data_IF_685358282032
#
_entry.id   IF_685358282032
#
_cell.length_a   1.000
_cell.length_b   1.000
_cell.length_c   1.000
_cell.angle_alpha   90.00
_cell.angle_beta   90.00
_cell.angle_gamma   90.00
#
_symmetry.space_group_name_H-M   'P 1'
#
loop_
_entity.id
_entity.type
_entity.pdbx_description
1 polymer ?
#
# COMPACT_ATOMS: atom_id res chain seq x y z
N UNK A 1 -6.45 -1.72 -15.46
CA UNK A 1 -7.29 -1.59 -14.34
C UNK A 1 -7.21 -2.97 -13.57
N UNK A 2 -7.63 -2.79 -12.08
CA UNK A 2 -7.93 -4.54 -11.62
C UNK A 2 -9.36 -4.36 -11.16
N UNK A 3 -9.38 -5.37 -11.46
CA UNK A 3 -11.51 -6.10 -11.15
C UNK A 3 -11.59 -6.63 -9.64
N UNK A 4 -12.84 -6.39 -9.36
CA UNK A 4 -13.40 -6.09 -7.51
C UNK A 4 -12.87 -7.99 -7.85
N UNK A 5 -12.93 -7.53 -6.04
CA UNK A 5 -13.09 -9.13 -5.16
C UNK A 5 -14.33 -10.20 -5.98
N UNK A 6 -15.74 -9.49 -5.99
CA UNK A 6 -16.43 -10.31 -6.14
C UNK A 6 -16.58 -10.61 -7.76
N UNK A 7 -16.00 -10.21 -8.10
CA UNK A 7 -16.06 -10.80 -9.71
C UNK A 7 -14.85 -11.59 -9.63
N UNK A 8 -14.17 -11.59 -9.60
CA UNK A 8 -13.28 -12.60 -9.14
C UNK A 8 -13.48 -13.77 -8.68
N UNK A 9 -14.00 -13.39 -7.55
CA UNK A 9 -14.65 -15.03 -6.81
C UNK A 9 -16.19 -15.60 -7.52
N UNK A 10 -17.09 -14.65 -8.56
CA UNK A 10 -17.86 -15.14 -9.08
C UNK A 10 -17.07 -15.90 -10.14
N UNK A 11 -16.04 -15.70 -10.91
CA UNK A 11 -15.93 -16.41 -11.93
C UNK A 11 -15.03 -17.78 -11.41
N UNK A 12 -14.24 -17.62 -9.96
CA UNK A 12 -13.75 -18.87 -9.89
C UNK A 12 -15.03 -19.58 -8.99
N UNK A 13 -16.36 -19.06 -8.67
CA UNK A 13 -16.91 -20.20 -8.20
C UNK A 13 -18.16 -20.88 -9.72
N UNK A 14 -17.73 -20.18 -11.02
CA UNK A 14 -17.83 -20.56 -12.32
C UNK A 14 -17.25 -21.62 -12.79
N UNK A 15 -15.50 -21.75 -11.89
CA UNK A 15 -14.74 -22.49 -12.62
C UNK A 15 -14.84 -23.73 -11.92
N UNK A 16 -15.15 -24.12 -10.08
CA UNK A 16 -15.38 -24.80 -9.77
C UNK A 16 -16.28 -25.48 -9.85
N UNK A 17 -17.60 -25.12 -10.75
CA UNK A 17 -18.73 -25.89 -11.37
C UNK A 17 -18.59 -26.34 -12.67
N UNK A 18 -17.10 -26.83 -12.81
CA UNK A 18 -16.75 -27.55 -13.87
C UNK A 18 -16.43 -26.34 -15.22
N UNK A 19 -16.88 -25.64 -15.58
CA UNK A 19 -16.46 -24.35 -16.33
C UNK A 19 -14.92 -24.38 -17.09
N UNK A 20 -14.74 -24.23 -18.46
CA UNK A 20 -13.68 -24.73 -18.67
C UNK A 20 -12.73 -23.22 -18.97
N UNK A 21 -11.22 -23.23 -18.85
CA UNK A 21 -10.42 -21.53 -18.43
C UNK A 21 -11.43 -21.14 -19.79
N UNK A 22 -11.12 -21.53 -21.22
CA UNK A 22 -11.16 -20.93 -22.75
C UNK A 22 -12.73 -20.26 -22.57
N UNK A 23 -13.96 -21.35 -21.76
CA UNK A 23 -15.28 -20.73 -22.09
C UNK A 23 -15.55 -19.45 -21.01
N UNK A 24 -14.72 -19.23 -20.11
CA UNK A 24 -14.77 -18.04 -19.48
C UNK A 24 -14.35 -16.62 -19.76
N UNK A 25 -12.96 -17.47 -20.60
CA UNK A 25 -12.27 -16.11 -20.92
C UNK A 25 -13.40 -15.49 -22.21
N UNK A 26 -14.24 -16.28 -23.33
CA UNK A 26 -14.80 -15.60 -24.07
C UNK A 26 -16.58 -15.25 -23.45
N UNK A 27 -16.65 -15.80 -22.34
CA UNK A 27 -18.15 -14.84 -21.80
C UNK A 27 -17.46 -13.97 -21.27
N UNK A 28 -16.48 -14.07 -20.51
CA UNK A 28 -16.32 -12.42 -19.60
C UNK A 28 -15.06 -11.57 -20.76
N UNK A 29 -14.47 -12.05 -21.63
CA UNK A 29 -14.16 -10.93 -21.90
C UNK A 29 -12.10 -11.10 -21.68
N UNK A 30 -12.39 -12.14 -21.27
CA UNK A 30 -10.77 -11.73 -20.05
C UNK A 30 -10.02 -12.85 -20.78
N UNK A 31 -8.44 -12.44 -20.85
CA UNK A 31 -7.39 -13.24 -21.11
C UNK A 31 -7.28 -14.43 -20.25
N UNK A 32 -7.00 -15.80 -20.81
CA UNK A 32 -7.11 -17.27 -20.22
C UNK A 32 -6.48 -17.22 -18.63
N UNK A 33 -4.89 -16.42 -19.18
CA UNK A 33 -4.12 -15.97 -18.38
C UNK A 33 -4.63 -15.46 -16.76
N UNK A 34 -5.38 -14.44 -16.82
CA UNK A 34 -5.91 -13.42 -16.15
C UNK A 34 -6.76 -14.58 -15.01
N UNK A 35 -7.72 -15.70 -15.45
CA UNK A 35 -8.14 -16.62 -14.73
C UNK A 35 -7.01 -17.61 -13.99
N UNK A 36 -6.01 -18.09 -14.76
CA UNK A 36 -5.19 -18.85 -14.37
C UNK A 36 -4.54 -18.23 -12.62
N UNK A 37 -4.30 -16.94 -12.93
CA UNK A 37 -3.97 -16.23 -11.90
C UNK A 37 -4.71 -15.83 -10.68
N UNK A 38 -5.54 -15.38 -11.24
CA UNK A 38 -7.07 -15.77 -9.77
C UNK A 38 -7.08 -16.52 -9.33
N UNK A 39 -7.09 -18.12 -10.07
CA UNK A 39 -6.76 -19.23 -9.41
C UNK A 39 -5.52 -19.50 -8.63
N UNK A 40 -4.58 -19.11 -8.85
CA UNK A 40 -3.07 -19.17 -8.26
C UNK A 40 -3.53 -17.69 -6.70
N UNK A 41 -3.36 -16.77 -7.38
CA UNK A 41 -3.43 -15.93 -6.42
C UNK A 41 -4.78 -14.70 -6.38
N UNK A 42 -5.68 -15.51 -5.47
CA UNK A 42 -7.38 -15.04 -5.62
C UNK A 42 -7.25 -13.44 -4.97
N UNK A 43 -6.61 -13.37 -4.06
CA UNK A 43 -6.56 -12.18 -3.36
C UNK A 43 -5.04 -11.28 -4.21
N UNK A 44 -5.55 -9.81 -4.38
CA UNK A 44 -4.54 -8.98 -4.68
C UNK A 44 -3.54 -8.72 -4.16
N UNK A 45 -2.21 -9.23 -4.46
CA UNK A 45 -0.89 -8.62 -3.50
C UNK A 45 -0.90 -6.90 -3.10
N UNK A 46 -0.94 -6.79 -1.85
CA UNK A 46 -0.79 -5.45 -2.12
C UNK A 46 0.65 -4.91 -2.03
N UNK A 47 0.92 -3.62 -2.88
CA UNK A 47 1.86 -3.17 -3.39
C UNK A 47 2.91 -2.81 -2.08
N UNK A 48 3.87 -3.07 -1.21
CA UNK A 48 4.35 -2.85 0.24
C UNK A 48 5.99 -2.06 -0.28
N UNK A 49 5.23 -0.93 0.14
CA UNK A 49 6.53 0.22 -0.14
C UNK A 49 7.26 0.35 1.07
N UNK A 50 8.39 -0.05 1.00
CA UNK A 50 9.47 0.59 2.31
C UNK A 50 9.78 1.48 1.94
N UNK A 51 9.98 3.03 3.22
CA UNK A 51 11.00 3.63 3.09
C UNK A 51 12.46 3.46 2.90
N UNK A 52 12.98 4.81 1.59
CA UNK A 52 14.50 4.26 1.56
C UNK A 52 15.11 5.29 2.19
N UNK A 53 15.05 6.64 2.90
CA UNK A 53 15.41 7.46 3.22
C UNK A 53 15.38 7.89 4.89
N UNK A 54 14.15 7.52 5.65
CA UNK A 54 14.15 8.08 6.76
C UNK A 54 13.76 7.04 7.55
N UNK A 55 14.67 6.61 8.70
CA UNK A 55 14.53 5.48 9.66
C UNK A 55 13.19 5.89 10.53
N UNK A 56 12.23 5.06 10.92
CA UNK A 56 11.35 5.32 11.79
C UNK A 56 11.71 5.30 13.36
N UNK A 57 12.84 4.83 13.59
CA UNK A 57 13.44 5.21 15.32
C UNK A 57 14.04 6.24 15.21
N UNK A 58 14.73 6.39 14.40
CA UNK A 58 15.66 7.93 14.54
C UNK A 58 14.71 8.85 14.47
N UNK A 59 13.46 8.90 13.66
CA UNK A 59 12.53 10.22 13.61
C UNK A 59 11.62 10.01 15.47
N UNK A 60 11.32 9.06 15.65
CA UNK A 60 10.57 8.74 17.19
C UNK A 60 11.43 9.47 17.85
N UNK A 61 12.40 9.39 18.23
CA UNK A 61 13.90 9.48 19.02
C UNK A 61 13.85 10.86 19.07
N UNK A 62 13.80 11.81 17.97
CA UNK A 62 13.82 13.26 17.35
C UNK A 62 12.81 13.44 17.74
N UNK A 63 11.05 13.05 17.96
CA UNK A 63 10.06 13.55 18.02
C UNK A 63 10.12 13.62 19.93
N UNK A 64 10.31 12.63 20.44
CA UNK A 64 10.19 12.37 21.78
C UNK A 64 11.45 13.63 22.65
N UNK A 65 12.61 13.74 22.25
CA UNK A 65 14.11 14.87 22.30
C UNK A 65 13.47 16.26 22.02
N UNK A 66 12.37 16.47 20.98
CA UNK A 66 12.38 18.08 20.71
C UNK A 66 10.99 17.85 19.97
N UNK A 67 10.09 17.66 21.06
CA UNK A 67 8.59 17.98 20.95
C UNK A 67 8.02 18.84 20.58
N UNK A 68 8.48 20.38 20.36
CA UNK A 68 8.01 21.48 20.18
C UNK A 68 8.57 21.96 18.38
N UNK A 69 9.50 21.10 18.08
CA UNK A 69 10.45 21.43 16.80
C UNK A 69 9.50 21.11 15.51
N UNK A 70 9.89 22.14 14.58
CA UNK A 70 9.20 22.57 13.30
C UNK A 70 10.03 21.24 12.50
N UNK A 71 8.65 20.66 11.71
CA UNK A 71 9.41 19.97 10.49
C UNK A 71 10.55 20.21 9.72
N UNK A 72 10.76 21.30 9.64
CA UNK A 72 11.93 22.23 8.72
C UNK A 72 13.50 22.00 9.79
N UNK A 73 13.26 21.95 11.01
CA UNK A 73 14.17 22.13 11.94
C UNK A 73 14.97 20.68 12.53
N UNK A 74 13.21 20.20 11.79
CA UNK A 74 13.70 18.02 11.92
C UNK A 74 14.56 17.80 10.86
N UNK A 75 14.42 18.43 9.92
CA UNK A 75 14.60 18.07 8.41
C UNK A 75 16.17 18.23 8.18
N UNK A 76 16.59 19.41 8.76
CA UNK A 76 18.29 19.88 8.81
C UNK A 76 18.75 18.71 9.75
N UNK A 77 18.02 18.84 10.57
CA UNK A 77 18.86 17.51 11.47
C UNK A 77 18.96 16.13 11.38
N UNK A 78 17.90 15.52 10.28
CA UNK A 78 17.76 14.66 9.95
C UNK A 78 18.71 14.11 8.25
N UNK A 79 19.27 15.48 8.11
CA UNK A 79 19.61 15.36 6.38
C UNK A 79 18.81 15.62 5.46
N UNK A 80 17.37 15.45 5.77
CA UNK A 80 16.22 15.50 4.76
C UNK A 80 15.54 16.39 4.40
N UNK A 81 14.54 16.42 3.24
CA UNK A 81 13.62 17.13 3.01
C UNK A 81 12.55 17.66 3.88
N UNK A 82 11.52 18.83 4.20
CA UNK A 82 10.82 19.28 4.59
C UNK A 82 9.85 17.89 4.50
N UNK A 83 8.88 18.17 3.81
CA UNK A 83 8.29 17.00 2.30
C UNK A 83 8.24 15.83 3.12
N UNK A 84 9.54 14.73 3.29
CA UNK A 84 10.11 14.10 3.40
C UNK A 84 9.64 13.67 4.87
N UNK A 85 9.98 14.21 5.91
CA UNK A 85 9.07 14.25 7.40
C UNK A 85 8.30 14.44 7.39
N UNK A 86 7.46 15.27 6.83
CA UNK A 86 5.54 15.43 6.84
C UNK A 86 5.18 14.12 6.17
N UNK A 87 5.81 13.47 5.39
CA UNK A 87 5.31 12.06 5.07
C UNK A 87 5.52 10.72 6.05
N UNK A 88 6.92 11.07 6.36
CA UNK A 88 7.62 9.80 7.84
C UNK A 88 6.17 10.14 9.02
N UNK A 89 6.22 11.55 9.54
CA UNK A 89 5.31 11.78 10.37
C UNK A 89 3.88 10.63 10.33
N UNK A 90 3.13 11.01 9.50
CA UNK A 90 2.09 10.85 8.64
C UNK A 90 1.89 9.24 8.91
N UNK A 91 3.15 8.94 8.39
CA UNK A 91 3.05 7.42 8.07
C UNK A 91 3.40 6.69 9.76
N UNK A 92 3.56 7.30 10.85
CA UNK A 92 4.24 7.09 12.03
C UNK A 92 2.80 7.42 12.04
N UNK A 93 1.76 8.25 12.25
CA UNK A 93 0.63 8.26 12.64
C UNK A 93 0.44 9.57 13.82
N UNK A 94 1.44 10.71 13.69
CA UNK A 94 2.05 11.19 14.93
C UNK A 94 1.67 12.48 14.02
N UNK A 95 0.62 13.15 14.94
CA UNK A 95 -0.13 14.60 14.49
C UNK A 95 0.15 15.58 15.49
N UNK A 96 0.96 16.37 15.68
CA UNK A 96 1.52 17.24 17.12
C UNK A 96 1.20 18.41 16.34
N UNK A 97 -0.11 19.43 17.13
CA UNK A 97 0.19 20.76 17.22
C UNK A 97 0.23 21.64 18.11
N UNK A 98 1.25 22.52 17.52
CA UNK A 98 2.07 22.97 18.62
C UNK A 98 0.75 23.94 19.37
N UNK A 99 1.39 24.06 21.04
CA UNK A 99 0.44 24.44 21.98
C UNK A 99 1.05 25.77 21.96
N UNK A 100 0.56 26.77 21.86
CA UNK A 100 0.97 28.45 21.93
C UNK A 100 0.92 29.27 23.33
#
# INVERSE_FOLDING_TARGET
MAYSKDYRQMILAKLKGGASFRELAQEFQLSTNTIQRWKKNPERKKRIVKPYKIDNELLKADVEAYPDDYQWQRAQRLGCSQNAICTALKRLGITRKKRR
#
